data_IF_033854411156
#
_entry.id   IF_033854411156
#
_cell.length_a   1.000
_cell.length_b   1.000
_cell.length_c   1.000
_cell.angle_alpha   90.00
_cell.angle_beta   90.00
_cell.angle_gamma   90.00
#
_symmetry.space_group_name_H-M   'P 1'
#
loop_
_entity.id
_entity.type
_entity.pdbx_description
1 polymer ?
#
# COMPACT_ATOMS: atom_id res chain seq x y z
N UNK A 1 2.50 -18.52 5.57
CA UNK A 1 2.03 -19.40 4.37
C UNK A 1 2.55 -18.45 3.08
N UNK A 2 3.55 -18.90 2.27
CA UNK A 2 3.24 -17.98 0.73
C UNK A 2 1.64 -18.47 -0.17
N UNK A 3 1.35 -17.38 -0.89
CA UNK A 3 0.34 -17.22 -0.96
C UNK A 3 0.70 -17.59 -2.71
N UNK A 4 -0.28 -18.63 -3.28
CA UNK A 4 -0.12 -18.75 -4.58
C UNK A 4 -0.37 -17.36 -5.65
N UNK A 5 0.30 -17.31 -6.98
CA UNK A 5 0.18 -16.41 -7.61
C UNK A 5 -1.29 -16.19 -8.14
N UNK A 6 -1.85 -17.34 -7.87
CA UNK A 6 -3.56 -17.16 -8.78
C UNK A 6 -4.19 -16.64 -7.44
N UNK A 7 -4.00 -16.73 -6.36
CA UNK A 7 -4.60 -16.13 -5.30
C UNK A 7 -4.26 -14.59 -5.40
N UNK A 8 -3.07 -14.14 -5.47
CA UNK A 8 -2.43 -13.22 -5.48
C UNK A 8 -3.56 -11.66 -6.85
N UNK A 9 -3.20 -12.71 -7.79
CA UNK A 9 -4.04 -12.32 -9.16
C UNK A 9 -5.86 -11.66 -8.71
N UNK A 10 -6.10 -12.83 -8.23
CA UNK A 10 -7.63 -12.63 -7.82
C UNK A 10 -8.02 -11.53 -6.73
N UNK A 11 -6.58 -11.04 -5.97
CA UNK A 11 -6.74 -9.94 -4.88
C UNK A 11 -6.77 -8.28 -5.95
N UNK A 12 -5.90 -8.90 -6.38
CA UNK A 12 -5.87 -7.91 -7.40
C UNK A 12 -6.86 -7.46 -8.22
N UNK A 13 -6.89 -8.32 -8.51
CA UNK A 13 -8.62 -8.12 -9.75
C UNK A 13 -9.86 -7.13 -9.07
N UNK A 14 -10.04 -8.03 -7.82
CA UNK A 14 -10.85 -7.22 -6.41
C UNK A 14 -10.54 -5.87 -6.20
N UNK A 15 -9.66 -5.70 -5.96
CA UNK A 15 -9.15 -4.36 -5.41
C UNK A 15 -9.44 -3.27 -6.41
N UNK A 16 -9.39 -4.04 -7.81
CA UNK A 16 -9.79 -2.80 -9.07
C UNK A 16 -10.91 -2.69 -9.10
N UNK A 17 -11.58 -3.61 -8.61
CA UNK A 17 -13.35 -3.22 -9.05
C UNK A 17 -14.02 -2.60 -8.18
N UNK A 18 -13.95 -3.50 -7.07
CA UNK A 18 -14.56 -2.74 -5.90
C UNK A 18 -13.90 -1.71 -4.77
N UNK A 19 -14.19 -0.67 -4.76
CA UNK A 19 -14.14 0.78 -4.46
C UNK A 19 -13.98 0.73 -2.85
N UNK A 20 -15.02 0.37 -2.65
CA UNK A 20 -15.12 -0.33 -0.84
C UNK A 20 -13.92 -1.15 -0.19
N UNK A 21 -13.42 -2.20 -1.25
CA UNK A 21 -12.63 -3.05 -0.98
C UNK A 21 -11.01 -2.40 -0.54
N UNK A 22 -10.56 -1.50 -1.81
CA UNK A 22 -9.95 -1.17 -2.06
C UNK A 22 -9.71 0.28 -1.17
N UNK A 23 -10.30 0.72 -0.77
CA UNK A 23 -10.52 1.86 0.69
C UNK A 23 -9.94 1.15 1.75
N UNK A 24 -10.44 0.18 2.26
CA UNK A 24 -10.77 -0.52 2.99
C UNK A 24 -9.33 -1.02 3.14
N UNK A 25 -9.07 -1.91 1.74
CA UNK A 25 -7.75 -2.38 1.96
C UNK A 25 -6.49 -1.11 2.02
N UNK A 26 -6.33 0.06 2.20
CA UNK A 26 -5.50 1.31 1.94
C UNK A 26 -5.35 1.42 3.57
N UNK A 27 -6.91 1.62 4.21
CA UNK A 27 -6.86 1.57 5.89
C UNK A 27 -6.08 0.76 6.27
N UNK A 28 -6.85 -0.81 6.09
CA UNK A 28 -5.82 -1.69 6.72
C UNK A 28 -4.34 -1.59 7.02
N UNK A 29 -3.85 -1.55 5.79
CA UNK A 29 -2.47 -1.02 5.62
C UNK A 29 -1.86 -0.09 6.49
N UNK A 30 -2.29 1.31 6.62
CA UNK A 30 -2.61 2.26 7.66
C UNK A 30 -2.33 2.05 8.81
N UNK A 31 -3.41 0.97 8.86
CA UNK A 31 -3.57 0.60 10.76
C UNK A 31 -2.73 -0.85 11.35
N UNK A 32 -2.12 -1.28 10.24
CA UNK A 32 -0.96 -2.35 10.04
C UNK A 32 0.51 -1.17 10.59
N UNK A 33 0.41 -0.28 10.01
CA UNK A 33 1.77 0.82 10.47
C UNK A 33 1.41 0.98 11.86
N UNK A 34 0.36 1.89 11.81
CA UNK A 34 0.14 2.03 13.35
C UNK A 34 0.20 1.35 14.58
N UNK A 35 -0.26 -0.13 14.45
CA UNK A 35 -0.05 -1.47 15.20
C UNK A 35 1.75 -1.83 15.32
N UNK A 36 2.35 -1.37 14.50
CA UNK A 36 3.93 -1.62 14.31
C UNK A 36 4.09 -3.17 13.80
N UNK A 37 3.04 -3.56 13.04
CA UNK A 37 2.92 -4.68 12.47
C UNK A 37 3.44 -4.43 11.02
N UNK A 38 4.66 -4.04 10.87
CA UNK A 38 5.35 -3.48 9.35
C UNK A 38 5.17 -4.01 8.06
N UNK A 39 5.61 -5.48 8.59
CA UNK A 39 5.42 -6.40 7.16
C UNK A 39 4.21 -6.59 6.71
N UNK A 40 3.25 -6.67 7.52
CA UNK A 40 2.21 -6.69 7.22
C UNK A 40 0.95 -5.21 6.24
N UNK A 41 1.61 -4.27 6.70
CA UNK A 41 1.43 -3.26 6.22
C UNK A 41 2.52 -2.46 5.15
N UNK A 42 3.52 -3.35 4.88
CA UNK A 42 4.53 -3.51 3.63
C UNK A 42 3.25 -4.03 2.32
N UNK A 43 3.31 -5.66 3.04
CA UNK A 43 2.34 -6.75 1.92
C UNK A 43 1.07 -6.26 1.43
N UNK A 44 0.32 -5.35 2.69
CA UNK A 44 -0.95 -4.55 1.77
C UNK A 44 -0.86 -3.62 1.00
N UNK A 45 -0.04 -2.71 1.42
CA UNK A 45 0.45 -1.31 0.32
C UNK A 45 0.94 -2.27 -0.85
N UNK A 46 2.15 -3.08 -1.43
CA UNK A 46 2.38 -4.05 -2.25
C UNK A 46 1.46 -3.85 -3.14
N UNK A 47 0.29 -4.69 -2.78
CA UNK A 47 -1.00 -5.32 -3.67
C UNK A 47 -2.23 -4.16 -3.67
N UNK A 48 -1.60 -2.98 -3.15
CA UNK A 48 -2.96 -1.85 -3.08
C UNK A 48 -2.01 -0.89 -4.35
N UNK A 49 -1.09 -0.84 -4.02
CA UNK A 49 -0.04 -0.43 -5.42
C UNK A 49 -0.38 -1.17 -6.72
N UNK A 50 -0.22 -2.04 -6.91
CA UNK A 50 -0.14 -2.97 -7.65
C UNK A 50 -1.60 -3.28 -8.64
N UNK A 51 -2.80 -2.96 -8.15
CA UNK A 51 -4.18 -2.58 -8.20
C UNK A 51 -4.37 -1.44 -8.66
N UNK A 52 -3.47 -0.66 -8.33
CA UNK A 52 -3.87 1.35 -8.75
C UNK A 52 -3.12 1.62 -9.82
N UNK A 53 -2.07 2.65 -9.22
CA UNK A 53 -1.19 3.26 -9.71
C UNK A 53 0.08 2.80 -10.77
N UNK A 54 0.14 1.42 -9.73
CA UNK A 54 1.35 0.69 -10.32
C UNK A 54 2.85 1.65 -10.17
N UNK A 55 3.91 0.75 -9.51
CA UNK A 55 5.17 1.02 -9.71
C UNK A 55 5.74 1.79 -10.21
N UNK A 56 5.66 1.70 -11.60
CA UNK A 56 6.32 2.11 -12.28
C UNK A 56 5.62 3.60 -12.35
N UNK A 57 4.68 4.12 -12.18
CA UNK A 57 3.99 5.16 -12.53
C UNK A 57 4.20 6.07 -11.16
N UNK A 58 4.28 5.14 -9.64
CA UNK A 58 4.83 5.71 -8.56
C UNK A 58 5.99 6.18 -8.69
N UNK A 59 6.48 5.88 -8.99
CA UNK A 59 8.30 5.65 -9.56
C UNK A 59 8.48 7.20 -9.98
N UNK A 60 7.69 7.29 -11.08
CA UNK A 60 7.80 8.40 -12.04
C UNK A 60 7.27 9.85 -10.91
N UNK A 61 6.18 9.25 -10.30
CA UNK A 61 5.63 10.85 -9.33
C UNK A 61 6.75 11.00 -7.90
N UNK A 62 7.42 9.43 -7.48
CA UNK A 62 7.82 9.84 -6.06
C UNK A 62 9.71 10.17 -6.29
N UNK A 63 9.44 10.08 -8.10
CA UNK A 63 11.23 10.30 -8.33
C UNK A 63 12.26 9.70 -7.33
N UNK A 64 12.09 7.98 -7.77
CA UNK A 64 12.87 6.88 -7.04
C UNK A 64 12.52 5.80 -7.57
N UNK A 65 13.48 5.12 -8.08
CA UNK A 65 13.68 4.03 -9.01
C UNK A 65 12.48 2.56 -8.46
N UNK A 66 11.93 2.18 -9.29
CA UNK A 66 10.43 1.24 -9.93
C UNK A 66 11.24 0.02 -8.65
N UNK A 67 12.59 -0.23 -8.84
CA UNK A 67 12.97 -1.68 -7.89
C UNK A 67 13.22 -1.45 -6.47
N UNK A 68 13.57 0.32 -6.23
CA UNK A 68 14.35 0.53 -5.30
C UNK A 68 12.79 0.42 -4.55
N UNK A 69 11.46 0.96 -4.89
CA UNK A 69 10.16 1.23 -3.94
C UNK A 69 9.95 -0.62 -3.60
N UNK A 70 9.52 -1.24 -4.75
CA UNK A 70 9.75 -2.69 -4.39
C UNK A 70 10.12 -3.50 -3.42
N UNK A 71 11.80 -3.37 -3.70
CA UNK A 71 12.72 -4.05 -2.44
C UNK A 71 12.43 -2.93 -1.38
N UNK A 72 12.45 -1.97 -1.22
CA UNK A 72 11.82 -1.14 0.01
C UNK A 72 10.65 -1.64 1.39
N UNK A 73 9.55 -2.17 0.32
CA UNK A 73 8.51 -2.66 0.67
C UNK A 73 8.03 -4.11 0.76
N UNK A 74 9.61 -5.15 0.32
CA UNK A 74 9.60 -6.17 0.28
C UNK A 74 9.76 -6.67 1.86
N UNK A 75 10.48 -8.37 1.58
CA UNK A 75 9.94 -8.91 3.14
C UNK A 75 11.41 -8.70 4.11
N UNK A 76 12.52 -7.83 3.12
CA UNK A 76 14.00 -7.53 3.85
C UNK A 76 14.12 -6.04 3.86
N UNK A 77 12.80 -5.42 3.57
CA UNK A 77 13.05 -3.88 3.12
C UNK A 77 12.70 -3.42 4.52
N UNK A 78 12.98 -2.25 4.89
CA UNK A 78 12.92 -1.52 5.92
C UNK A 78 12.72 -0.15 5.77
N UNK A 79 11.50 0.41 5.17
CA UNK A 79 10.99 1.24 5.02
C UNK A 79 11.06 2.81 5.50
N UNK A 80 11.83 3.84 5.47
CA UNK A 80 11.75 5.02 6.29
C UNK A 80 10.12 5.84 6.43
N UNK A 81 10.18 6.09 7.52
CA UNK A 81 8.87 6.87 7.37
C UNK A 81 8.31 7.92 6.49
N UNK A 82 9.51 9.23 6.17
CA UNK A 82 9.04 9.37 5.02
C UNK A 82 8.69 9.25 3.65
N UNK A 83 9.60 7.99 3.11
CA UNK A 83 9.08 7.34 2.31
C UNK A 83 7.60 6.84 2.23
N UNK A 84 7.06 5.90 3.40
CA UNK A 84 5.92 5.46 3.80
C UNK A 84 4.80 6.34 3.52
N UNK A 85 4.88 7.79 3.91
CA UNK A 85 3.72 8.77 4.14
C UNK A 85 3.98 9.20 2.74
N UNK A 86 4.94 9.60 1.81
CA UNK A 86 5.03 10.12 1.14
C UNK A 86 4.36 9.36 -0.48
N UNK A 87 4.29 8.15 0.15
CA UNK A 87 3.60 6.76 -0.79
C UNK A 87 2.44 7.00 -0.72
N UNK A 88 1.76 6.72 0.88
CA UNK A 88 0.18 7.44 0.98
C UNK A 88 -0.08 8.07 0.73
N UNK A 89 0.61 9.55 0.25
CA UNK A 89 0.06 10.69 0.16
C UNK A 89 -0.32 10.34 -1.59
N UNK A 90 0.28 9.83 -2.02
CA UNK A 90 0.94 9.73 -3.65
C UNK A 90 -0.53 8.60 -3.53
N UNK A 91 -0.80 7.34 -3.07
CA UNK A 91 -2.17 6.83 -3.41
C UNK A 91 -3.59 6.87 -2.57
N UNK A 92 -3.73 7.98 -1.68
CA UNK A 92 -4.95 8.41 -1.31
C UNK A 92 -5.08 9.44 -2.86
N UNK A 93 -4.16 10.52 -2.46
CA UNK A 93 -4.61 11.68 -4.09
C UNK A 93 -4.98 11.01 -5.32
N UNK A 94 -3.88 9.96 -5.81
CA UNK A 94 -4.62 9.44 -7.23
C UNK A 94 -5.80 8.92 -7.15
N UNK A 95 -6.29 8.14 -6.37
CA UNK A 95 -7.43 7.51 -5.62
C UNK A 95 -8.77 8.66 -5.45
N UNK A 96 -8.26 10.04 -5.31
CA UNK A 96 -9.20 10.94 -5.30
C UNK A 96 -9.61 10.65 -3.53
N UNK A 97 -9.44 10.20 -2.49
CA UNK A 97 -9.26 9.35 -1.29
C UNK A 97 -8.86 10.67 -0.10
N UNK A 98 -9.68 10.59 1.25
CA UNK A 98 -9.59 11.66 2.15
C UNK A 98 -9.09 10.73 3.11
N UNK A 99 -7.57 10.65 3.75
CA UNK A 99 -7.14 9.78 4.83
C UNK A 99 -7.39 11.10 5.83
N UNK A 100 -7.92 10.50 7.11
CA UNK A 100 -8.27 11.41 8.38
C UNK A 100 -7.85 10.58 9.69
N UNK A 101 -7.02 11.18 10.19
CA UNK A 101 -7.16 9.77 11.77
C UNK A 101 -8.04 10.48 13.10
N UNK A 102 -8.70 9.80 13.48
CA UNK A 102 -9.53 9.66 14.27
C UNK A 102 -8.98 9.02 15.64
N UNK A 103 -8.60 9.10 16.81
CA UNK A 103 -8.47 9.03 18.40
C UNK A 103 -9.21 9.12 19.22
N UNK A 104 -9.59 7.53 19.33
CA UNK A 104 -10.74 7.16 20.76
C UNK A 104 -10.14 6.85 21.46
N UNK A 105 -10.93 6.91 22.83
CA UNK A 105 -10.13 5.98 23.92
C UNK A 105 -10.84 4.40 23.78
N UNK A 106 -9.69 3.61 24.45
CA UNK A 106 -9.74 2.69 23.39
C UNK A 106 -10.83 2.14 24.70
#
# INVERSE_FOLDING_TARGET
MALTREFKETVVARIKKDTHYRRALLAASIDAFLDGNIDTGKSILRDYINATIGFERLSKVIKKDSKSIQRMLGPNGNPRADNIFSIIKILKDDDNLCVYVKIDKK
#
